data_IF_078193368864
#
_entry.id   IF_078193368864
#
_cell.length_a   1.000
_cell.length_b   1.000
_cell.length_c   1.000
_cell.angle_alpha   90.00
_cell.angle_beta   90.00
_cell.angle_gamma   90.00
#
_symmetry.space_group_name_H-M   'P 1'
#
loop_
_entity.id
_entity.type
_entity.pdbx_description
1 polymer ?
#
# COMPACT_ATOMS: atom_id res chain seq x y z
N UNK A 1 17.04 19.09 12.04
CA UNK A 1 16.23 19.83 10.66
C UNK A 1 16.71 18.90 9.83
N UNK A 2 17.91 17.72 9.44
CA UNK A 2 17.44 17.20 8.25
C UNK A 2 16.65 16.05 8.03
N UNK A 3 16.76 15.07 9.25
CA UNK A 3 15.71 14.26 9.21
C UNK A 3 13.88 14.72 9.11
N UNK A 4 13.75 16.25 9.45
CA UNK A 4 12.62 16.35 9.27
C UNK A 4 12.00 16.97 8.37
N UNK A 5 13.25 17.43 7.54
CA UNK A 5 12.96 17.75 5.90
C UNK A 5 13.10 16.30 5.64
N UNK A 6 13.47 16.07 5.30
CA UNK A 6 13.74 14.12 4.26
C UNK A 6 11.87 13.16 4.68
N UNK A 7 11.67 13.69 6.37
CA UNK A 7 10.60 12.96 6.22
C UNK A 7 9.04 13.98 5.87
N UNK A 8 8.91 15.36 5.79
CA UNK A 8 8.08 16.13 5.09
C UNK A 8 8.36 15.72 3.68
N UNK A 9 9.25 15.96 2.90
CA UNK A 9 9.65 15.56 1.88
C UNK A 9 8.93 13.92 1.22
N UNK A 10 9.31 13.26 2.02
CA UNK A 10 8.62 11.61 1.91
C UNK A 10 7.13 12.14 2.00
N UNK A 11 6.67 12.48 3.11
CA UNK A 11 5.65 12.60 3.04
C UNK A 11 4.72 13.47 1.81
N UNK A 12 5.30 14.29 1.39
CA UNK A 12 4.37 15.23 0.22
C UNK A 12 4.64 14.14 -0.89
N UNK A 13 5.34 14.08 -1.10
CA UNK A 13 5.74 12.74 -2.14
C UNK A 13 4.79 11.80 -2.28
N UNK A 14 4.53 11.07 -0.83
CA UNK A 14 3.63 9.71 -0.95
C UNK A 14 2.57 10.30 -1.08
N UNK A 15 1.62 11.59 -0.72
CA UNK A 15 0.29 12.24 -0.15
C UNK A 15 -0.01 12.15 -2.06
N UNK A 16 0.85 13.02 -3.16
CA UNK A 16 0.77 13.22 -3.84
C UNK A 16 0.66 12.09 -4.96
N UNK A 17 1.62 11.07 -4.62
CA UNK A 17 1.53 9.47 -5.36
C UNK A 17 -0.37 9.13 -5.10
N UNK A 18 -0.56 9.32 -4.06
CA UNK A 18 -1.45 8.34 -3.17
C UNK A 18 -2.64 9.04 -3.92
N UNK A 19 -2.65 10.45 -3.40
CA UNK A 19 -3.94 11.16 -4.45
C UNK A 19 -4.01 10.94 -5.90
N UNK A 20 -3.08 10.79 -6.44
CA UNK A 20 -2.76 10.86 -8.55
C UNK A 20 -3.23 8.73 -8.35
N UNK A 21 -2.94 8.00 -8.06
CA UNK A 21 -3.01 6.57 -7.95
C UNK A 21 -4.65 6.74 -7.56
N UNK A 22 -5.38 7.41 -6.50
CA UNK A 22 -7.00 7.58 -5.85
C UNK A 22 -7.50 7.97 -7.17
N UNK A 23 -7.38 9.26 -7.80
CA UNK A 23 -8.28 10.00 -8.98
C UNK A 23 -7.74 9.07 -10.31
N UNK A 24 -6.96 8.44 -10.49
CA UNK A 24 -6.49 7.49 -11.88
C UNK A 24 -7.30 6.33 -11.60
N UNK A 25 -7.44 5.39 -10.29
CA UNK A 25 -8.28 4.53 -10.20
C UNK A 25 -9.75 4.77 -10.47
N UNK A 26 -10.28 6.27 -9.68
CA UNK A 26 -11.22 6.36 -9.86
C UNK A 26 -11.55 6.99 -11.17
N UNK A 27 -11.17 7.51 -12.25
CA UNK A 27 -11.35 7.70 -13.45
C UNK A 27 -11.50 6.19 -14.41
N UNK A 28 -10.38 5.19 -14.31
CA UNK A 28 -10.57 3.81 -14.62
C UNK A 28 -12.39 3.25 -14.92
N UNK A 29 -12.19 3.05 -13.32
CA UNK A 29 -13.58 2.75 -12.76
C UNK A 29 -14.91 3.02 -13.56
N UNK A 30 -14.76 4.16 -13.04
CA UNK A 30 -15.92 4.99 -14.20
C UNK A 30 -16.16 4.97 -15.60
N UNK A 31 -14.57 5.09 -16.46
CA UNK A 31 -14.63 4.67 -17.67
C UNK A 31 -15.11 3.85 -18.26
N UNK A 32 -14.57 2.01 -17.40
CA UNK A 32 -15.25 1.12 -17.57
C UNK A 32 -16.79 0.80 -17.02
N UNK A 33 -17.29 1.69 -16.33
CA UNK A 33 -18.59 1.44 -15.92
C UNK A 33 -19.41 2.00 -17.22
N UNK A 34 -19.25 3.15 -17.71
CA UNK A 34 -20.20 3.80 -18.61
C UNK A 34 -20.06 3.13 -20.04
N UNK A 35 -19.03 2.72 -20.20
CA UNK A 35 -18.22 1.88 -21.44
C UNK A 35 -19.39 0.37 -21.27
N UNK A 36 -19.24 -0.11 -20.30
CA UNK A 36 -19.84 -1.19 -20.02
C UNK A 36 -21.56 -1.27 -20.12
N UNK A 37 -21.97 0.20 -19.71
CA UNK A 37 -23.42 0.08 -19.89
C UNK A 37 -23.41 0.54 -21.55
N UNK A 38 -22.91 1.08 -22.06
CA UNK A 38 -22.87 1.40 -23.93
C UNK A 38 -22.64 0.31 -24.27
N UNK A 39 -23.18 -0.83 -23.87
CA UNK A 39 -22.97 -1.57 -24.58
C UNK A 39 -21.14 -2.63 -25.15
N UNK A 40 -20.26 -2.09 -25.05
CA UNK A 40 -19.15 -1.90 -25.02
C UNK A 40 -18.24 -2.16 -23.65
N UNK A 41 -17.86 -3.74 -23.91
CA UNK A 41 -17.20 -4.05 -22.42
C UNK A 41 -15.86 -4.00 -22.58
N UNK A 42 -15.09 -2.75 -22.45
CA UNK A 42 -13.68 -2.70 -22.11
C UNK A 42 -13.35 -3.87 -20.99
N UNK A 43 -12.14 -4.88 -21.64
CA UNK A 43 -11.89 -5.97 -20.51
C UNK A 43 -10.40 -5.88 -20.37
N UNK A 44 -9.71 -4.72 -20.44
CA UNK A 44 -8.62 -4.39 -19.49
C UNK A 44 -8.53 -3.50 -18.71
N UNK A 45 -9.96 -3.03 -18.73
CA UNK A 45 -10.22 -2.22 -17.58
C UNK A 45 -9.83 -2.84 -15.42
N UNK A 46 -10.56 -3.79 -15.76
CA UNK A 46 -10.85 -4.66 -14.52
C UNK A 46 -9.27 -4.66 -13.98
N UNK A 47 -8.32 -5.60 -14.80
CA UNK A 47 -7.13 -5.60 -14.64
C UNK A 47 -5.94 -4.34 -14.20
N UNK A 48 -6.39 -3.36 -14.99
CA UNK A 48 -5.96 -2.18 -14.84
C UNK A 48 -6.15 -1.68 -13.23
N UNK A 49 -7.15 -1.41 -12.94
CA UNK A 49 -8.14 -1.01 -11.90
C UNK A 49 -7.13 -1.82 -10.66
N UNK A 50 -7.40 -3.42 -10.63
CA UNK A 50 -6.82 -4.33 -9.77
C UNK A 50 -5.33 -3.82 -9.21
N UNK A 51 -4.32 -3.56 -10.25
CA UNK A 51 -2.94 -3.30 -10.20
C UNK A 51 -3.15 -1.81 -9.77
N UNK A 52 -3.64 -1.08 -9.96
CA UNK A 52 -3.91 0.59 -9.64
C UNK A 52 -4.34 0.57 -8.17
N UNK A 53 -5.43 -0.74 -7.39
CA UNK A 53 -5.58 -0.76 -6.07
C UNK A 53 -4.38 -1.49 -5.54
N UNK A 54 -3.71 -2.26 -6.09
CA UNK A 54 -2.64 -3.15 -5.16
C UNK A 54 -1.27 -2.04 -4.46
N UNK A 55 -1.38 -1.38 -5.94
CA UNK A 55 -0.80 0.08 -5.70
C UNK A 55 -0.86 0.79 -4.38
N UNK A 56 -2.31 1.66 -4.89
CA UNK A 56 -2.92 2.29 -3.98
C UNK A 56 -2.54 1.95 -2.32
N UNK A 57 -3.05 0.93 -2.11
CA UNK A 57 -2.98 0.36 -1.25
C UNK A 57 -1.76 0.18 -0.54
N UNK A 58 -0.22 -0.69 -1.05
CA UNK A 58 0.97 -0.54 -0.96
C UNK A 58 1.36 1.05 0.03
N UNK A 59 1.10 1.67 -1.32
CA UNK A 59 1.05 3.56 -0.68
C UNK A 59 0.31 3.81 0.30
N UNK A 60 -0.73 3.76 0.50
CA UNK A 60 -1.57 4.37 1.58
C UNK A 60 -1.49 3.94 2.64
N UNK A 61 -0.78 2.24 2.80
CA UNK A 61 -0.72 2.03 4.10
C UNK A 61 0.75 2.53 4.49
N UNK A 62 2.07 3.00 3.65
CA UNK A 62 2.89 3.32 3.91
C UNK A 62 2.70 4.70 4.54
N UNK A 63 1.92 5.62 3.79
CA UNK A 63 1.37 6.92 4.15
C UNK A 63 0.71 6.94 5.70
N UNK A 64 -0.36 5.91 5.62
CA UNK A 64 -0.93 5.73 6.93
C UNK A 64 0.49 5.32 8.09
N UNK A 65 1.24 4.60 7.87
CA UNK A 65 2.33 4.24 8.60
C UNK A 65 2.59 5.98 9.27
N UNK A 66 3.48 6.36 7.92
CA UNK A 66 4.09 8.12 8.47
C UNK A 66 3.47 8.95 9.25
N UNK A 67 1.81 8.73 9.19
CA UNK A 67 1.11 9.85 10.05
C UNK A 67 1.00 9.12 11.46
N UNK A 68 1.82 7.87 12.00
CA UNK A 68 1.77 7.31 13.46
C UNK A 68 -0.09 6.54 13.28
N UNK A 69 -0.78 6.54 11.80
CA UNK A 69 -2.20 6.13 11.88
C UNK A 69 -2.63 4.37 12.68
N UNK A 70 -1.13 3.85 12.74
CA UNK A 70 -1.44 2.44 13.22
C UNK A 70 -1.80 2.89 14.80
N UNK A 71 -3.05 1.91 14.85
CA UNK A 71 -4.15 2.41 16.36
C UNK A 71 -3.28 2.05 17.36
N UNK A 72 -2.06 2.50 18.19
CA UNK A 72 -1.49 2.26 19.41
C UNK A 72 -2.50 2.53 20.32
N UNK A 73 -2.10 2.04 21.49
CA UNK A 73 -2.63 2.50 22.95
C UNK A 73 -1.76 3.04 23.44
N UNK A 74 -1.11 4.17 23.21
CA UNK A 74 -0.14 4.96 23.69
C UNK A 74 -0.56 5.03 25.32
N UNK A 75 -1.58 5.78 25.76
CA UNK A 75 -1.96 5.36 27.12
C UNK A 75 -1.92 4.34 27.73
N UNK A 76 -2.04 3.17 27.37
CA UNK A 76 -1.77 2.54 27.94
C UNK A 76 -0.20 1.81 28.30
N UNK A 77 0.45 1.86 27.40
CA UNK A 77 2.30 1.50 27.12
C UNK A 77 2.79 3.37 28.17
N UNK A 78 1.77 4.71 28.07
CA UNK A 78 2.24 4.92 29.18
C UNK A 78 2.50 4.72 30.35
N UNK A 79 1.22 4.50 31.31
CA UNK A 79 1.43 3.89 32.36
C UNK A 79 2.36 2.37 32.77
N UNK A 80 3.01 2.23 31.66
CA UNK A 80 3.60 0.86 32.35
C UNK A 80 5.03 1.31 32.68
N UNK A 81 5.71 0.85 33.67
CA UNK A 81 6.71 1.34 34.12
C UNK A 81 7.94 0.86 33.31
N UNK A 82 9.40 1.63 33.10
CA UNK A 82 10.54 2.13 32.13
C UNK A 82 10.87 0.35 31.29
N UNK A 83 10.82 -0.11 32.06
CA UNK A 83 11.60 -1.80 31.60
C UNK A 83 10.37 -2.51 30.48
N UNK A 84 9.08 -2.20 31.25
CA UNK A 84 7.79 -3.28 30.47
C UNK A 84 7.42 -2.47 29.40
N UNK A 85 7.15 -0.96 29.39
CA UNK A 85 7.08 0.07 28.51
C UNK A 85 7.99 -0.39 26.99
N UNK A 86 9.19 -0.72 27.49
CA UNK A 86 10.20 -0.75 26.32
C UNK A 86 10.20 -2.33 25.82
N UNK A 87 10.04 -2.88 26.60
CA UNK A 87 9.70 -4.63 25.96
C UNK A 87 8.45 -4.70 24.65
N UNK A 88 7.08 -4.10 25.44
CA UNK A 88 5.85 -4.36 24.67
C UNK A 88 6.20 -3.42 23.17
N UNK A 89 7.35 -1.96 23.56
CA UNK A 89 7.09 -1.31 22.41
C UNK A 89 7.92 -2.32 21.32
N UNK A 90 9.34 -3.30 21.27
CA UNK A 90 10.23 -3.81 20.98
C UNK A 90 9.52 -4.71 20.26
N UNK A 91 9.11 -5.44 21.37
CA UNK A 91 7.65 -6.74 20.99
C UNK A 91 6.69 -5.96 19.75
N UNK A 92 6.29 -5.06 19.85
CA UNK A 92 5.57 -4.11 18.38
C UNK A 92 6.17 -4.05 16.96
N UNK A 93 6.87 -3.37 17.54
CA UNK A 93 8.64 -3.27 16.27
C UNK A 93 8.82 -4.62 15.85
N UNK A 94 8.77 -5.81 16.65
CA UNK A 94 8.98 -7.20 16.47
C UNK A 94 8.35 -7.97 15.45
N UNK A 95 7.17 -7.28 15.68
CA UNK A 95 5.66 -7.97 15.02
C UNK A 95 5.71 -7.24 13.80
N UNK A 96 5.65 -6.18 14.04
CA UNK A 96 5.84 -5.48 12.12
C UNK A 96 6.34 -6.16 11.39
N UNK A 97 8.15 -5.98 11.82
CA UNK A 97 8.96 -6.38 11.27
C UNK A 97 8.94 -7.80 10.76
N UNK A 98 8.61 -8.69 11.14
CA UNK A 98 8.58 -10.03 11.27
C UNK A 98 6.80 -10.25 9.99
N UNK A 99 6.00 -9.27 10.44
CA UNK A 99 4.89 -9.48 9.63
C UNK A 99 5.85 -8.81 7.47
N UNK A 100 6.87 -8.19 7.85
CA UNK A 100 7.10 -7.29 6.62
C UNK A 100 7.62 -8.56 5.79
N UNK A 101 8.61 -9.40 6.66
CA UNK A 101 9.38 -10.27 6.71
C UNK A 101 8.67 -11.55 5.42
N UNK A 102 7.33 -11.93 6.37
CA UNK A 102 6.48 -12.43 5.76
C UNK A 102 6.27 -12.40 4.91
N UNK A 103 5.47 -10.91 4.12
CA UNK A 103 5.17 -10.40 3.30
C UNK A 103 5.72 -10.58 2.16
N UNK A 104 7.27 -9.79 2.13
CA UNK A 104 8.57 -10.10 1.30
C UNK A 104 8.89 -11.56 0.62
N UNK A 105 8.49 -12.17 1.87
CA UNK A 105 8.95 -13.53 1.36
C UNK A 105 7.71 -14.23 0.34
N UNK A 106 6.65 -13.89 0.74
CA UNK A 106 5.31 -14.31 -0.05
C UNK A 106 5.10 -13.84 -1.64
N UNK A 107 5.75 -12.35 -1.53
CA UNK A 107 6.13 -11.83 -2.91
C UNK A 107 6.95 -12.49 -3.68
N UNK A 108 8.01 -12.69 -3.18
CA UNK A 108 9.43 -13.99 -3.93
C UNK A 108 9.17 -15.02 -4.28
N UNK A 109 7.84 -15.86 -3.49
CA UNK A 109 7.45 -16.81 -4.20
C UNK A 109 6.16 -16.37 -4.87
N UNK A 110 5.42 -15.74 -5.20
CA UNK A 110 4.27 -15.00 -6.31
C UNK A 110 5.20 -15.08 -7.74
N UNK A 111 5.88 -14.15 -6.98
CA UNK A 111 7.16 -13.62 -8.89
C UNK A 111 7.58 -14.75 -8.84
N UNK A 112 8.07 -15.65 -8.15
CA UNK A 112 9.06 -17.21 -9.21
C UNK A 112 8.09 -17.72 -9.71
N UNK A 113 6.64 -17.56 -9.29
CA UNK A 113 5.48 -18.54 -9.91
C UNK A 113 4.85 -17.45 -11.07
N UNK A 114 4.66 -16.12 -11.19
CA UNK A 114 4.55 -15.15 -12.20
C UNK A 114 5.18 -14.22 -13.04
N UNK A 115 6.61 -14.38 -12.22
CA UNK A 115 7.64 -13.78 -13.23
C UNK A 115 7.81 -13.27 -14.76
N UNK A 116 6.79 -14.06 -15.33
CA UNK A 116 7.13 -14.18 -16.83
C UNK A 116 5.94 -14.12 -17.03
N UNK A 117 4.99 -14.19 -16.73
CA UNK A 117 3.56 -13.90 -17.03
C UNK A 117 2.86 -12.66 -17.56
N UNK A 118 2.43 -12.47 -18.84
CA UNK A 118 1.82 -10.93 -19.05
C UNK A 118 0.33 -11.07 -18.97
N UNK A 119 -0.18 -10.08 -18.17
CA UNK A 119 -1.90 -10.05 -18.28
C UNK A 119 -2.74 -10.44 -19.31
N UNK A 120 -3.45 -11.23 -18.45
CA UNK A 120 -4.73 -12.04 -19.49
C UNK A 120 -5.44 -10.94 -20.44
N UNK A 121 -5.71 -9.52 -19.97
CA UNK A 121 -6.06 -8.55 -21.08
C UNK A 121 -5.50 -8.17 -21.83
N UNK A 122 -4.28 -7.97 -21.39
CA UNK A 122 -2.88 -6.92 -22.14
C UNK A 122 -1.89 -7.62 -22.07
N UNK A 123 -1.46 -8.99 -23.34
CA UNK A 123 -0.86 -9.40 -23.52
C UNK A 123 0.73 -9.08 -24.06
N UNK A 124 0.59 -7.92 -23.86
CA UNK A 124 2.27 -6.64 -24.63
C UNK A 124 2.51 -6.49 -23.12
N UNK A 125 1.33 -6.28 -22.06
CA UNK A 125 2.38 -5.87 -20.93
C UNK A 125 2.61 -6.73 -20.00
N UNK A 126 4.09 -7.23 -19.58
CA UNK A 126 4.49 -7.96 -18.64
C UNK A 126 3.96 -7.86 -17.22
#
# INVERSE_FOLDING_TARGET
MSLDKARRGLRTVLEAVVLFLMIALAVVVVVGVVFRKAGASLVWYDEVASLMLAWLTYYGAALAALHRGHIGMPTLVDRLSGTARKAVFLLGEACVLAFFVVLAGAGVRVLSVLGGTTLVSLPWFP
#
